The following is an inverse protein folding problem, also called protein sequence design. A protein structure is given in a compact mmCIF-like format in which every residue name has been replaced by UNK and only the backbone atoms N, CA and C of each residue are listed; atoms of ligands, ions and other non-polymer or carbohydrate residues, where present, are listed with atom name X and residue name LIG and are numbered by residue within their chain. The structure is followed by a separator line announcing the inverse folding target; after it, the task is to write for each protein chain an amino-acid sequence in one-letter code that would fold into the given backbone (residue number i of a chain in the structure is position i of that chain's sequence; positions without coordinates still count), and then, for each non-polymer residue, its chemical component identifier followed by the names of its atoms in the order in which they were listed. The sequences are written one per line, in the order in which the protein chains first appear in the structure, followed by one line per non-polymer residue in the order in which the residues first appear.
data_IF_665275468943
#
_entry.id   IF_665275468943
#
_cell.length_a   1.000
_cell.length_b   1.000
_cell.length_c   1.000
_cell.angle_alpha   90.00
_cell.angle_beta   90.00
_cell.angle_gamma   90.00
#
_symmetry.space_group_name_H-M   'P 1'
#
loop_
_entity.id
_entity.type
_entity.pdbx_description
1 polymer ?
#
# COMPACT_ATOMS: atom_id res chain seq x y z
N UNK A 1 -5.31 -14.60 37.73
CA UNK A 1 -4.44 -13.07 37.81
C UNK A 1 -3.98 -13.14 36.32
N UNK A 2 -4.60 -11.98 35.73
CA UNK A 2 -4.04 -11.52 34.54
C UNK A 2 -2.72 -11.11 34.43
N UNK A 3 -2.23 -11.65 33.25
CA UNK A 3 -0.87 -10.76 33.14
C UNK A 3 -0.88 -10.18 31.59
N UNK A 4 -1.23 -9.25 31.69
CA UNK A 4 -1.21 -8.86 30.66
C UNK A 4 0.17 -8.27 29.77
N UNK A 5 0.41 -9.08 28.96
CA UNK A 5 1.91 -8.92 28.01
C UNK A 5 1.33 -7.73 27.30
N UNK A 6 1.57 -6.78 27.07
CA UNK A 6 1.60 -5.62 26.20
C UNK A 6 4.08 -6.07 26.06
N UNK A 7 4.84 -5.88 25.12
CA UNK A 7 5.70 -5.80 25.00
C UNK A 7 5.58 -4.19 24.28
N UNK A 8 5.67 -3.22 24.99
CA UNK A 8 7.36 -2.58 25.54
C UNK A 8 8.15 -2.71 24.44
N UNK A 9 8.17 -1.37 23.47
CA UNK A 9 9.55 -0.74 23.29
C UNK A 9 10.89 -1.67 22.61
N UNK A 10 10.78 -2.43 21.28
CA UNK A 10 11.36 -2.85 20.69
C UNK A 10 12.90 -2.00 21.44
N UNK A 11 13.52 -2.35 22.29
CA UNK A 11 15.21 -1.30 22.03
C UNK A 11 15.93 -1.12 21.18
N UNK A 12 15.62 -0.61 20.23
CA UNK A 12 16.36 -0.39 18.75
C UNK A 12 18.19 -0.65 19.10
N UNK A 13 18.52 -1.88 19.11
CA UNK A 13 19.86 -2.35 19.11
C UNK A 13 20.19 -1.23 18.26
N UNK A 14 20.57 0.29 18.51
CA UNK A 14 21.58 1.05 18.06
C UNK A 14 22.58 0.71 17.56
N UNK A 15 22.86 -0.21 16.16
CA UNK A 15 23.81 -0.01 15.17
C UNK A 15 24.10 1.36 15.31
N UNK A 16 24.87 2.28 15.49
CA UNK A 16 24.98 3.38 14.48
C UNK A 16 25.32 3.57 13.12
N UNK A 17 24.18 3.13 12.55
CA UNK A 17 23.67 3.58 10.83
C UNK A 17 23.86 4.69 10.99
N UNK A 18 24.50 5.18 10.22
CA UNK A 18 25.02 7.09 9.48
C UNK A 18 23.41 7.06 8.64
N UNK A 19 22.66 6.91 9.69
CA UNK A 19 21.15 7.52 8.47
C UNK A 19 21.44 9.37 8.97
N UNK A 20 21.40 10.13 7.53
CA UNK A 20 20.68 11.14 8.23
C UNK A 20 19.63 11.54 7.74
N UNK A 21 18.73 11.88 8.67
CA UNK A 21 17.47 12.36 8.49
C UNK A 21 17.87 14.12 7.82
N UNK A 22 16.90 13.99 6.31
CA UNK A 22 17.45 15.94 5.81
C UNK A 22 16.21 15.96 5.79
N UNK A 23 16.03 16.98 5.01
CA UNK A 23 14.87 17.85 4.44
C UNK A 23 15.33 18.87 3.26
N UNK A 24 14.77 19.00 2.26
CA UNK A 24 14.97 19.89 1.09
C UNK A 24 13.37 20.42 1.14
N UNK A 25 13.82 21.71 0.55
CA UNK A 25 12.48 22.19 -0.05
C UNK A 25 12.15 21.88 -1.43
N UNK A 26 10.67 21.52 -1.49
CA UNK A 26 10.08 21.18 -2.72
C UNK A 26 9.03 22.05 -2.67
N UNK A 27 8.83 22.15 -4.38
CA UNK A 27 7.78 23.40 -4.93
C UNK A 27 6.82 23.46 -5.19
N UNK A 28 5.37 23.62 -4.88
CA UNK A 28 3.87 23.73 -4.72
C UNK A 28 3.81 24.46 -5.91
N UNK A 29 3.61 23.84 -7.25
CA UNK A 29 3.71 24.98 -8.39
C UNK A 29 2.23 24.53 -9.13
N UNK A 30 1.19 25.17 -9.38
CA UNK A 30 0.33 24.73 -10.38
C UNK A 30 0.29 26.21 -11.45
N UNK A 31 1.19 26.94 -11.04
CA UNK A 31 1.37 28.30 -11.93
C UNK A 31 3.06 29.19 -11.99
N UNK A 32 3.42 29.52 -13.15
CA UNK A 32 4.87 30.33 -12.86
C UNK A 32 5.61 31.04 -12.02
N UNK A 33 4.14 31.66 -11.49
CA UNK A 33 4.58 32.68 -10.34
C UNK A 33 4.39 32.25 -8.68
N UNK A 34 4.22 31.19 -8.83
CA UNK A 34 4.32 30.62 -7.05
C UNK A 34 5.56 30.22 -6.92
N UNK A 35 6.08 30.71 -5.86
CA UNK A 35 7.49 30.82 -5.23
C UNK A 35 7.48 29.70 -4.07
N UNK A 36 6.22 29.28 -3.76
CA UNK A 36 5.88 28.33 -2.22
C UNK A 36 6.81 27.12 -2.42
N UNK A 37 7.59 26.34 -1.34
CA UNK A 37 7.92 25.25 -1.17
C UNK A 37 7.52 24.96 0.35
N UNK A 38 7.23 23.35 0.54
CA UNK A 38 7.41 22.71 1.77
C UNK A 38 8.54 22.17 2.34
N UNK A 39 8.67 21.02 3.50
CA UNK A 39 10.10 20.67 3.62
C UNK A 39 9.41 19.08 3.30
N UNK A 40 10.10 18.57 2.71
CA UNK A 40 10.47 17.36 1.89
C UNK A 40 11.33 16.28 2.59
N UNK A 41 10.59 15.28 3.57
CA UNK A 41 11.75 14.40 4.09
C UNK A 41 12.64 13.80 2.77
N UNK A 42 13.68 12.85 3.56
CA UNK A 42 14.65 12.71 2.82
C UNK A 42 15.43 11.86 3.62
N UNK A 43 15.98 10.59 3.41
CA UNK A 43 16.83 9.67 4.62
C UNK A 43 17.93 9.20 3.48
N UNK A 44 19.81 9.66 3.91
CA UNK A 44 20.67 9.17 3.06
C UNK A 44 21.15 8.28 4.29
N UNK A 45 21.69 7.62 3.86
CA UNK A 45 22.67 6.23 3.96
C UNK A 45 24.55 6.20 3.31
N UNK A 46 25.36 6.59 3.63
CA UNK A 46 26.10 6.78 3.77
C UNK A 46 27.53 6.05 3.46
N UNK A 47 26.88 4.79 4.97
CA UNK A 47 28.12 4.21 5.40
C UNK A 47 29.04 3.47 3.98
N UNK A 48 27.85 2.73 3.32
CA UNK A 48 28.24 2.22 2.29
C UNK A 48 29.52 2.59 0.72
N UNK A 49 29.39 4.31 0.75
CA UNK A 49 29.34 4.76 -0.56
C UNK A 49 30.74 4.97 -0.55
N UNK A 50 31.24 4.37 -2.02
CA UNK A 50 32.49 4.90 -1.92
C UNK A 50 33.18 5.88 -2.56
N UNK A 51 31.89 6.92 -2.67
CA UNK A 51 32.08 8.61 -3.04
C UNK A 51 31.92 8.60 -4.30
N UNK A 52 32.02 10.14 -4.64
CA UNK A 52 31.59 10.81 -5.57
C UNK A 52 32.76 10.36 -7.01
N UNK A 53 34.24 10.91 -6.37
CA UNK A 53 35.46 10.44 -7.12
C UNK A 53 35.46 8.86 -7.82
N UNK A 54 35.29 8.02 -6.98
CA UNK A 54 35.13 6.66 -7.89
C UNK A 54 33.83 6.61 -8.39
N UNK A 55 32.71 7.55 -8.94
CA UNK A 55 31.56 7.55 -10.00
C UNK A 55 30.38 6.48 -9.12
N UNK A 56 30.67 5.81 -7.56
CA UNK A 56 29.85 5.21 -7.21
C UNK A 56 28.52 5.06 -7.13
N UNK A 57 27.37 4.65 -7.76
CA UNK A 57 26.10 4.59 -7.76
C UNK A 57 25.37 5.01 -6.84
N UNK A 58 24.56 5.38 -7.02
CA UNK A 58 22.97 6.12 -6.12
C UNK A 58 22.08 5.35 -6.20
N UNK A 59 21.36 4.62 -5.53
CA UNK A 59 20.15 4.13 -4.97
C UNK A 59 19.01 4.77 -4.31
N UNK A 60 18.53 5.12 -5.06
CA UNK A 60 17.08 6.19 -4.59
C UNK A 60 15.64 5.45 -4.89
N UNK A 61 15.30 5.05 -3.09
CA UNK A 61 13.63 4.44 -2.91
C UNK A 61 13.12 5.85 -3.12
N UNK A 62 12.27 6.05 -4.06
CA UNK A 62 11.01 6.78 -4.36
C UNK A 62 9.95 5.86 -3.62
N UNK A 63 9.82 6.37 -2.41
CA UNK A 63 8.55 6.40 -0.79
C UNK A 63 7.17 6.79 -1.69
N UNK A 64 6.44 5.29 -1.66
CA UNK A 64 5.26 5.34 -1.87
C UNK A 64 4.24 6.01 -1.13
N UNK A 65 2.93 5.05 -0.88
CA UNK A 65 1.87 5.32 0.08
C UNK A 65 1.87 5.68 1.65
N UNK A 66 3.35 5.84 2.09
CA UNK A 66 3.10 6.16 3.58
C UNK A 66 4.57 7.04 4.26
N UNK A 67 4.70 6.77 5.31
CA UNK A 67 6.29 7.44 5.79
C UNK A 67 7.18 6.65 5.47
N UNK A 68 8.38 7.15 5.13
CA UNK A 68 9.54 6.71 4.78
C UNK A 68 10.12 5.56 5.83
N UNK A 69 9.63 6.12 7.32
CA UNK A 69 9.91 4.82 8.34
C UNK A 69 9.68 3.52 8.25
N UNK A 70 8.36 3.73 7.72
CA UNK A 70 7.93 2.10 7.53
C UNK A 70 8.34 1.24 6.56
N UNK A 71 8.88 2.14 5.44
CA UNK A 71 9.23 1.31 3.93
C UNK A 71 10.96 1.21 4.24
N UNK A 72 11.77 1.41 5.22
CA UNK A 72 13.48 1.44 5.00
C UNK A 72 13.56 -0.52 5.31
N UNK A 73 12.98 -0.52 6.30
CA UNK A 73 13.12 -2.09 6.80
C UNK A 73 12.63 -3.47 5.65
N UNK A 74 11.66 -2.95 4.76
CA UNK A 74 10.96 -3.94 4.09
C UNK A 74 11.91 -3.77 2.87
N UNK A 75 12.60 -2.84 1.92
CA UNK A 75 13.10 -2.56 0.59
C UNK A 75 14.66 -2.93 0.70
N UNK A 76 15.03 -3.12 1.82
CA UNK A 76 16.47 -3.48 2.32
C UNK A 76 17.63 -3.00 1.38
N UNK A 77 17.66 -2.10 0.46
CA UNK A 77 18.73 -1.28 0.40
C UNK A 77 20.03 -1.78 0.87
N UNK A 78 19.74 -1.55 2.15
CA UNK A 78 21.13 -2.10 2.85
C UNK A 78 22.14 -3.24 2.49
N UNK A 79 21.23 -4.55 1.83
CA UNK A 79 21.48 -5.88 1.49
C UNK A 79 22.88 -5.69 0.54
N UNK A 80 22.15 -4.60 -0.47
CA UNK A 80 22.95 -4.08 -2.00
C UNK A 80 23.72 -3.46 -1.68
N UNK A 81 23.73 -1.70 -0.59
CA UNK A 81 24.70 -1.12 -0.54
C UNK A 81 25.83 -1.61 -0.93
N UNK A 82 26.30 -2.36 0.22
CA UNK A 82 27.94 -2.92 0.11
C UNK A 82 28.73 -3.45 -1.10
N UNK A 83 27.59 -4.17 -2.07
CA UNK A 83 27.57 -4.35 -2.96
C UNK A 83 28.21 -3.73 -4.16
N UNK A 84 27.71 -3.02 -4.34
CA UNK A 84 27.83 -1.67 -5.07
C UNK A 84 28.55 -0.53 -4.63
N UNK A 85 29.00 -0.33 -3.77
CA UNK A 85 29.57 0.63 -2.87
C UNK A 85 28.81 1.97 -3.00
N UNK A 86 27.33 1.80 -2.68
CA UNK A 86 25.86 2.79 -3.04
C UNK A 86 25.79 3.52 -2.00
N UNK A 87 25.22 4.94 -2.50
CA UNK A 87 24.78 5.50 -1.42
C UNK A 87 23.19 5.51 -1.27
N UNK A 88 22.54 5.16 -0.72
CA UNK A 88 21.29 4.92 -0.38
C UNK A 88 20.57 6.27 -0.07
N UNK A 89 19.56 6.74 -0.45
CA UNK A 89 18.85 7.78 -0.41
C UNK A 89 17.37 7.52 -0.58
N UNK A 90 16.34 7.51 0.52
CA UNK A 90 15.15 6.95 0.03
C UNK A 90 14.43 8.57 0.92
N UNK A 91 13.65 8.43 -0.45
CA UNK A 91 12.63 10.29 -0.50
C UNK A 91 11.09 10.07 0.07
N UNK A 92 11.18 10.46 0.81
CA UNK A 92 9.42 10.32 1.36
C UNK A 92 8.62 11.50 0.22
N UNK A 93 7.27 10.46 -0.08
CA UNK A 93 6.44 11.14 -1.32
C UNK A 93 5.82 12.29 -0.20
N UNK A 94 5.56 13.16 -1.12
CA UNK A 94 4.37 14.46 -0.84
C UNK A 94 3.11 14.18 -0.36
N UNK A 95 2.43 14.58 0.77
CA UNK A 95 1.48 14.05 2.14
C UNK A 95 1.55 13.43 2.22
N UNK A 96 2.74 11.96 2.51
CA UNK A 96 2.92 11.13 3.73
C UNK A 96 3.66 11.26 4.72
N UNK A 97 3.46 10.72 5.95
CA UNK A 97 4.63 10.92 6.81
C UNK A 97 4.58 12.11 7.09
N UNK A 98 6.12 12.99 7.36
CA UNK A 98 6.28 14.29 7.67
C UNK A 98 6.53 15.12 6.32
N UNK A 99 6.50 14.71 5.51
CA UNK A 99 6.52 15.22 3.81
C UNK A 99 5.39 16.37 3.84
N UNK A 100 4.94 16.96 4.50
CA UNK A 100 3.53 17.49 4.44
C UNK A 100 3.43 18.94 3.98
N UNK A 101 2.67 19.51 3.02
CA UNK A 101 2.90 20.75 2.19
C UNK A 101 1.52 21.83 3.01
N UNK A 102 1.96 22.68 3.05
CA UNK A 102 1.17 24.04 3.86
C UNK A 102 1.23 23.57 5.49
N UNK A 103 2.50 23.05 5.68
CA UNK A 103 2.53 22.80 7.38
C UNK A 103 2.00 21.59 8.47
N UNK A 104 1.00 21.82 8.02
CA UNK A 104 -0.06 20.62 9.03
C UNK A 104 -0.70 19.84 7.71
N UNK A 105 -1.48 18.90 8.65
CA UNK A 105 -1.99 17.77 7.76
C UNK A 105 -3.14 18.35 7.84
N UNK A 106 -3.84 18.94 8.78
CA UNK A 106 -5.59 19.72 8.79
C UNK A 106 -5.17 20.67 6.85
N UNK A 107 -4.38 21.50 7.43
CA UNK A 107 -4.41 22.38 6.32
C UNK A 107 -4.01 21.67 4.89
N UNK A 108 -3.58 20.81 4.60
CA UNK A 108 -3.06 20.14 3.73
C UNK A 108 -4.49 19.61 2.73
N UNK A 109 -4.89 19.05 4.07
CA UNK A 109 -6.14 18.23 3.47
C UNK A 109 -7.43 18.85 3.91
N UNK A 110 -7.49 19.90 4.08
CA UNK A 110 -8.56 21.11 4.34
C UNK A 110 -9.69 21.56 2.94
N UNK A 111 -9.28 21.27 1.88
CA UNK A 111 -10.13 21.19 0.63
C UNK A 111 -9.35 20.92 -0.77
N UNK A 112 -9.70 20.75 -2.13
CA UNK A 112 -9.61 20.11 -3.23
C UNK A 112 -8.39 21.13 -3.59
N UNK A 113 -8.37 22.59 -3.62
CA UNK A 113 -7.05 23.40 -3.72
C UNK A 113 -5.80 22.91 -3.05
N UNK A 114 -5.67 22.84 -1.79
CA UNK A 114 -4.66 22.52 -0.78
C UNK A 114 -4.61 20.37 -1.42
N UNK A 115 -5.43 19.89 -2.27
CA UNK A 115 -5.08 18.61 -2.04
C UNK A 115 -4.62 18.36 -3.66
N UNK A 116 -4.74 19.33 -4.46
CA UNK A 116 -4.98 19.39 -5.87
C UNK A 116 -3.13 19.11 -6.22
N UNK A 117 -2.33 19.63 -5.18
CA UNK A 117 -0.90 19.10 -5.41
C UNK A 117 -0.56 17.42 -5.10
N UNK A 118 -0.96 16.73 -4.38
CA UNK A 118 -0.95 15.86 -4.40
C UNK A 118 -1.28 14.75 -5.70
N UNK A 119 -0.41 14.50 -6.04
CA UNK A 119 -0.40 13.92 -7.54
C UNK A 119 1.02 13.54 -7.67
N UNK A 120 1.34 12.17 -8.68
CA UNK A 120 2.00 11.63 -8.62
C UNK A 120 3.29 12.48 -10.14
N UNK A 121 2.87 12.97 -11.02
CA UNK A 121 3.30 13.84 -11.93
C UNK A 121 4.47 15.18 -10.96
N UNK A 122 3.95 15.34 -9.60
CA UNK A 122 4.28 16.09 -9.33
C UNK A 122 5.33 15.96 -7.79
N UNK A 123 4.88 14.59 -7.54
CA UNK A 123 6.22 13.50 -6.36
C UNK A 123 7.13 13.01 -7.27
N UNK A 124 7.13 12.81 -8.92
CA UNK A 124 7.88 12.14 -9.66
C UNK A 124 9.00 13.98 -9.62
N UNK A 125 8.67 14.98 -10.19
CA UNK A 125 9.08 16.12 -9.91
C UNK A 125 9.46 16.98 -8.93
N UNK A 126 8.97 16.28 -7.80
CA UNK A 126 10.03 16.43 -6.19
C UNK A 126 10.92 15.43 -6.22
N UNK A 127 11.26 14.34 -6.75
CA UNK A 127 12.17 13.44 -6.72
C UNK A 127 13.13 14.18 -7.81
N UNK A 128 12.78 14.58 -8.78
CA UNK A 128 14.05 14.48 -9.67
C UNK A 128 14.56 15.73 -8.96
N UNK A 129 14.08 16.86 -8.51
CA UNK A 129 14.68 17.99 -8.04
C UNK A 129 15.68 17.37 -7.22
N UNK A 130 14.92 17.10 -6.06
CA UNK A 130 15.88 16.17 -4.64
C UNK A 130 17.08 15.87 -5.63
N UNK A 131 17.06 14.57 -6.25
CA UNK A 131 18.12 13.91 -7.04
C UNK A 131 19.13 14.82 -7.39
N UNK A 132 18.94 15.50 -8.30
CA UNK A 132 19.66 16.72 -8.69
C UNK A 132 20.51 17.38 -7.85
N UNK A 133 19.47 17.89 -6.99
CA UNK A 133 20.11 19.20 -5.92
C UNK A 133 21.38 18.41 -4.44
N UNK A 134 20.58 16.94 -4.67
CA UNK A 134 21.74 15.90 -3.79
C UNK A 134 22.80 15.58 -4.41
N UNK A 135 22.92 15.21 -5.97
CA UNK A 135 23.73 15.29 -6.43
C UNK A 135 24.97 16.28 -6.53
N UNK A 136 24.22 17.59 -6.65
CA UNK A 136 25.50 18.67 -6.54
C UNK A 136 25.77 18.87 -5.58
N UNK A 137 25.05 18.55 -4.07
CA UNK A 137 25.71 19.02 -2.64
C UNK A 137 26.91 18.12 -2.63
N UNK A 138 26.89 16.91 -3.36
CA UNK A 138 27.53 16.02 -2.88
C UNK A 138 29.08 15.88 -4.02
N UNK A 139 29.18 17.18 -5.00
CA UNK A 139 29.73 16.73 -5.65
C UNK A 139 29.51 15.32 -6.95
N UNK A 140 28.99 14.76 -6.86
CA UNK A 140 27.94 13.35 -7.54
C UNK A 140 27.73 13.58 -8.78
N UNK A 141 28.10 14.48 -9.61
CA UNK A 141 27.23 14.63 -10.69
C UNK A 141 27.14 13.85 -11.67
N UNK A 142 28.84 13.26 -12.53
CA UNK A 142 29.06 12.05 -12.76
C UNK A 142 28.35 10.78 -11.89
N UNK A 143 28.06 10.20 -10.99
CA UNK A 143 27.53 9.55 -10.44
C UNK A 143 26.19 8.89 -10.82
N UNK A 144 26.45 7.55 -11.30
CA UNK A 144 25.10 6.81 -11.92
C UNK A 144 23.61 6.66 -10.92
N UNK A 145 22.71 7.11 -11.59
CA UNK A 145 21.32 6.74 -10.30
C UNK A 145 20.24 5.52 -10.86
N UNK A 146 20.21 4.76 -9.72
CA UNK A 146 19.35 3.85 -10.07
C UNK A 146 17.96 4.26 -8.94
N UNK A 147 16.67 4.48 -9.98
CA UNK A 147 15.41 4.42 -8.75
C UNK A 147 14.70 3.10 -8.11
N UNK A 148 14.12 2.81 -7.32
CA UNK A 148 13.99 2.29 -6.55
C UNK A 148 12.84 1.86 -6.40
N UNK A 149 11.35 0.88 -6.54
CA UNK A 149 10.26 1.39 -5.80
C UNK A 149 9.51 -0.31 -5.73
N UNK A 150 8.38 -0.12 -4.61
CA UNK A 150 7.65 -1.47 -4.84
C UNK A 150 6.17 -0.77 -4.74
N UNK A 151 5.23 -1.98 -5.18
CA UNK A 151 4.32 -1.09 -5.27
C UNK A 151 3.74 -0.15 -6.44
N UNK A 152 3.43 0.97 -5.34
CA UNK A 152 2.59 2.14 -6.69
C UNK A 152 4.58 3.03 -6.77
N UNK A 153 4.98 2.79 -5.16
CA UNK A 153 6.80 3.53 -5.35
C UNK A 153 6.94 2.68 -6.54
N UNK A 154 7.00 1.54 -7.11
CA UNK A 154 7.53 0.91 -8.03
C UNK A 154 7.10 1.13 -9.72
N UNK A 155 5.57 1.94 -9.12
CA UNK A 155 4.91 2.51 -10.43
C UNK A 155 5.77 3.85 -10.93
N UNK A 156 5.73 4.43 -9.73
CA UNK A 156 7.08 5.84 -9.49
C UNK A 156 8.15 5.56 -10.07
N UNK A 157 8.87 4.49 -10.01
CA UNK A 157 10.14 3.82 -10.06
C UNK A 157 10.17 4.03 -11.85
N UNK A 158 9.02 3.54 -11.97
CA UNK A 158 8.82 3.25 -13.74
C UNK A 158 8.85 4.33 -14.49
N UNK A 159 7.69 5.17 -13.74
CA UNK A 159 7.55 6.39 -14.50
C UNK A 159 8.73 7.42 -14.25
N UNK A 160 9.23 7.64 -13.72
CA UNK A 160 10.25 8.05 -13.26
C UNK A 160 11.36 8.04 -14.39
N UNK A 161 11.91 6.48 -14.45
CA UNK A 161 12.78 6.09 -15.30
C UNK A 161 12.59 7.06 -17.07
N UNK A 162 11.01 6.35 -17.62
CA UNK A 162 10.26 7.36 -18.53
C UNK A 162 10.46 8.58 -18.94
N UNK A 163 10.28 9.54 -17.74
CA UNK A 163 10.54 10.84 -17.45
C UNK A 163 11.50 11.32 -17.43
N UNK A 164 11.82 11.13 -16.50
CA UNK A 164 13.58 11.67 -16.23
C UNK A 164 15.10 10.57 -16.62
N UNK A 165 15.02 10.23 -17.95
CA UNK A 165 15.84 9.19 -18.27
C UNK A 165 16.96 9.74 -18.46
N UNK A 166 17.36 11.40 -18.35
CA UNK A 166 18.73 12.07 -18.15
C UNK A 166 19.11 12.12 -16.73
N UNK A 167 18.18 11.99 -15.68
CA UNK A 167 18.78 11.64 -13.73
C UNK A 167 18.71 10.31 -13.75
N UNK A 168 18.24 8.85 -14.04
CA UNK A 168 18.28 7.75 -14.17
C UNK A 168 18.84 7.24 -14.43
N UNK A 169 19.28 6.27 -14.56
CA UNK A 169 19.83 5.43 -15.77
C UNK A 169 19.30 4.18 -15.78
N UNK A 170 18.41 3.62 -14.68
CA UNK A 170 17.72 2.43 -14.29
C UNK A 170 16.26 2.44 -13.65
N UNK A 171 15.69 1.73 -13.33
CA UNK A 171 14.71 1.63 -12.21
C UNK A 171 14.64 -0.05 -12.15
N UNK A 172 14.23 -0.11 -10.71
CA UNK A 172 14.24 -1.23 -9.88
C UNK A 172 12.07 -1.18 -9.81
N UNK A 173 11.50 -1.62 -10.38
CA UNK A 173 10.14 -1.76 -10.24
C UNK A 173 9.44 -2.82 -9.99
N UNK A 174 9.38 -3.20 -8.42
CA UNK A 174 9.50 -4.61 -7.66
C UNK A 174 7.74 -4.44 -7.82
N UNK A 175 6.91 -5.25 -8.03
CA UNK A 175 5.38 -5.52 -7.90
C UNK A 175 4.59 -4.33 -8.77
N UNK A 176 5.02 -3.59 -9.60
CA UNK A 176 4.22 -1.80 -10.03
C UNK A 176 3.16 -2.64 -11.14
N UNK A 177 2.10 -2.39 -10.22
CA UNK A 177 0.82 -2.53 -11.48
C UNK A 177 0.50 -1.27 -12.05
N UNK A 178 1.67 -1.17 -13.51
CA UNK A 178 1.42 0.16 -13.79
C UNK A 178 0.10 -0.12 -14.85
N UNK A 179 -0.10 -1.04 -14.79
CA UNK A 179 -1.39 -1.54 -16.23
C UNK A 179 -2.76 -1.32 -15.75
N UNK A 180 -2.84 -1.21 -13.76
CA UNK A 180 -3.94 -1.48 -13.65
C UNK A 180 -4.24 0.48 -13.14
N UNK A 181 -4.71 0.96 -14.49
CA UNK A 181 -5.33 1.90 -14.77
C UNK A 181 -6.18 1.96 -15.89
N UNK A 182 -7.49 3.00 -16.06
CA UNK A 182 -8.24 2.90 -17.53
C UNK A 182 -8.41 1.56 -17.74
N UNK A 183 -8.68 1.20 -16.83
CA UNK A 183 -9.24 -0.62 -17.55
C UNK A 183 -8.50 -1.58 -18.41
N UNK A 184 -7.46 -1.01 -18.57
CA UNK A 184 -6.47 -1.53 -19.41
C UNK A 184 -6.31 -3.48 -19.23
N UNK A 185 -6.67 -3.69 -17.60
CA UNK A 185 -6.81 -4.78 -16.96
C UNK A 185 -8.18 -4.86 -16.57
N UNK A 186 -8.68 -6.74 -16.32
CA UNK A 186 -10.39 -6.84 -16.35
C UNK A 186 -10.23 -6.28 -14.81
N UNK A 187 -11.33 -6.05 -14.52
CA UNK A 187 -11.61 -5.39 -13.11
C UNK A 187 -11.13 -6.54 -11.87
N UNK A 188 -11.84 -7.50 -12.28
CA UNK A 188 -11.33 -8.48 -11.09
C UNK A 188 -10.49 -9.80 -11.43
N UNK A 189 -9.39 -8.90 -12.10
CA UNK A 189 -8.44 -9.54 -12.27
C UNK A 189 -7.60 -10.18 -10.54
N UNK A 190 -7.34 -9.16 -9.93
CA UNK A 190 -6.96 -9.17 -8.53
C UNK A 190 -7.83 -10.58 -7.71
N UNK A 191 -8.88 -10.28 -7.93
CA UNK A 191 -9.97 -11.45 -7.11
C UNK A 191 -9.90 -12.97 -7.52
N UNK A 192 -9.79 -12.89 -8.81
CA UNK A 192 -9.24 -13.99 -9.75
C UNK A 192 -8.11 -14.62 -9.08
N UNK A 193 -6.81 -13.80 -8.94
CA UNK A 193 -5.35 -14.29 -9.01
C UNK A 193 -5.48 -14.79 -7.00
N UNK A 194 -6.09 -13.77 -6.38
CA UNK A 194 -6.12 -14.17 -4.75
C UNK A 194 -7.20 -15.40 -4.86
N UNK A 195 -8.60 -15.49 -5.63
CA UNK A 195 -9.44 -17.03 -5.68
C UNK A 195 -8.44 -18.06 -6.06
N UNK A 196 -7.42 -18.11 -7.17
CA UNK A 196 -6.47 -18.96 -7.37
C UNK A 196 -5.38 -19.21 -6.09
N UNK A 197 -5.23 -18.68 -5.47
CA UNK A 197 -3.81 -19.03 -4.72
C UNK A 197 -4.58 -19.54 -3.76
N UNK A 198 -5.86 -19.26 -2.83
CA UNK A 198 -6.66 -20.06 -2.31
C UNK A 198 -6.84 -21.49 -2.47
N UNK A 199 -7.54 -21.56 -4.09
CA UNK A 199 -8.18 -22.46 -4.29
C UNK A 199 -6.68 -23.65 -4.43
N UNK A 200 -5.24 -23.33 -4.90
CA UNK A 200 -4.02 -24.07 -5.13
C UNK A 200 -3.49 -24.19 -3.66
N UNK A 201 -4.01 -23.67 -2.42
CA UNK A 201 -3.21 -24.08 -1.28
C UNK A 201 -4.57 -24.98 -0.72
N UNK A 202 -5.52 -25.26 -0.82
CA UNK A 202 -7.18 -26.17 -0.68
C UNK A 202 -8.41 -25.89 -1.28
N UNK A 203 -8.38 -26.56 -1.71
CA UNK A 203 -10.07 -26.42 -2.44
C UNK A 203 -11.30 -26.59 -1.56
N UNK A 204 -10.92 -27.19 -0.22
CA UNK A 204 -11.76 -27.46 0.42
C UNK A 204 -12.02 -25.68 1.04
N UNK A 205 -11.13 -25.41 1.50
CA UNK A 205 -11.04 -24.02 2.47
C UNK A 205 -11.65 -22.61 1.06
N UNK A 206 -11.07 -22.70 -0.58
CA UNK A 206 -11.95 -22.08 -1.30
C UNK A 206 -13.63 -22.59 -1.21
N UNK A 207 -14.20 -23.34 -1.31
CA UNK A 207 -15.56 -23.66 -1.34
C UNK A 207 -15.80 -23.44 0.00
N UNK A 208 -15.68 -23.21 1.37
CA UNK A 208 -15.95 -22.93 2.16
C UNK A 208 -16.09 -21.35 2.61
N UNK A 209 -14.70 -20.74 1.82
CA UNK A 209 -15.23 -19.48 1.93
C UNK A 209 -16.31 -18.78 1.01
N UNK A 210 -16.19 -19.55 0.05
CA UNK A 210 -17.03 -19.30 -0.84
C UNK A 210 -18.72 -19.27 -0.87
N UNK A 211 -18.79 -20.34 0.00
CA UNK A 211 -20.28 -20.82 0.53
C UNK A 211 -20.47 -19.42 1.96
N UNK A 212 -19.97 -19.31 2.50
CA UNK A 212 -20.06 -18.57 3.92
C UNK A 212 -20.60 -17.10 3.27
N UNK A 213 -20.65 -16.38 2.88
CA UNK A 213 -20.78 -15.15 1.79
C UNK A 213 -22.48 -15.32 2.20
N UNK A 214 -23.19 -16.31 1.44
CA UNK A 214 -24.93 -16.12 1.47
C UNK A 214 -25.41 -16.56 3.21
N UNK A 215 -24.40 -17.48 3.89
CA UNK A 215 -24.70 -17.57 5.72
C UNK A 215 -24.20 -16.35 6.38
N UNK A 216 -23.47 -15.49 6.07
CA UNK A 216 -23.44 -13.65 6.36
C UNK A 216 -24.19 -13.37 6.00
N UNK A 217 -24.83 -13.22 5.16
CA UNK A 217 -26.04 -12.31 4.41
C UNK A 217 -27.22 -12.53 5.17
N UNK A 218 -27.26 -13.98 5.09
CA UNK A 218 -28.75 -14.53 6.08
C UNK A 218 -29.32 -14.09 7.12
N UNK A 219 -28.08 -13.53 8.22
CA UNK A 219 -27.81 -13.22 9.47
C UNK A 219 -28.49 -11.28 9.02
N UNK A 220 -27.99 -10.62 8.55
CA UNK A 220 -28.08 -9.16 8.09
C UNK A 220 -29.57 -8.45 8.78
N UNK A 221 -30.77 -9.02 8.22
CA UNK A 221 -31.91 -8.39 8.43
C UNK A 221 -32.54 -9.10 10.28
N UNK A 222 -31.91 -10.17 10.62
CA UNK A 222 -32.44 -10.90 11.82
C UNK A 222 -31.78 -10.50 13.08
N UNK A 223 -30.42 -10.92 12.62
CA UNK A 223 -29.19 -11.53 14.17
C UNK A 223 -27.76 -11.07 13.75
N UNK A 224 -27.34 -9.80 13.66
CA UNK A 224 -26.01 -9.27 13.53
C UNK A 224 -25.14 -9.47 14.91
N UNK A 225 -25.92 -9.32 16.02
CA UNK A 225 -25.42 -10.03 17.32
C UNK A 225 -24.70 -11.17 17.76
N UNK A 226 -25.44 -12.27 16.59
CA UNK A 226 -25.12 -13.18 16.42
C UNK A 226 -23.76 -13.65 15.51
N UNK A 227 -23.75 -12.97 14.93
CA UNK A 227 -21.99 -12.82 13.48
C UNK A 227 -21.17 -12.29 14.76
N UNK A 228 -21.55 -11.25 15.20
CA UNK A 228 -20.83 -9.97 16.58
C UNK A 228 -20.15 -11.06 17.49
N UNK A 229 -20.99 -11.27 18.11
CA UNK A 229 -20.78 -12.68 19.09
C UNK A 229 -19.45 -13.73 18.30
N UNK A 230 -19.90 -14.46 17.28
CA UNK A 230 -19.38 -15.68 16.37
C UNK A 230 -18.43 -15.50 16.16
N UNK A 231 -17.87 -14.35 15.69
CA UNK A 231 -16.62 -14.31 14.89
C UNK A 231 -15.98 -13.00 16.25
N UNK A 232 -16.32 -12.60 17.44
CA UNK A 232 -15.74 -12.09 18.53
C UNK A 232 -15.23 -10.84 18.37
N UNK A 233 -16.27 -10.17 17.40
CA UNK A 233 -15.65 -8.57 16.64
C UNK A 233 -15.55 -7.74 18.27
N UNK A 234 -14.81 -6.62 18.09
CA UNK A 234 -14.53 -5.54 19.28
C UNK A 234 -15.81 -4.81 19.31
N UNK A 235 -16.45 -4.30 17.99
CA UNK A 235 -17.27 -3.55 18.13
C UNK A 235 -18.46 -4.32 17.35
N UNK A 236 -20.35 -4.18 17.36
CA UNK A 236 -20.61 -4.28 16.70
C UNK A 236 -21.17 -4.17 15.68
N UNK A 237 -21.79 -4.90 14.53
CA UNK A 237 -21.95 -4.76 13.39
C UNK A 237 -23.40 -4.06 13.36
N UNK A 238 -23.28 -2.69 12.39
CA UNK A 238 -24.49 -2.13 11.90
C UNK A 238 -25.01 -2.91 10.48
N UNK A 239 -24.37 -3.44 9.77
CA UNK A 239 -24.25 -4.57 8.39
C UNK A 239 -23.62 -5.45 8.17
N UNK A 240 -23.93 -6.29 8.08
CA UNK A 240 -22.70 -7.73 7.60
C UNK A 240 -22.09 -7.29 6.33
N UNK A 241 -22.57 -6.45 5.84
CA UNK A 241 -21.33 -5.80 4.56
C UNK A 241 -20.00 -5.70 5.19
N UNK A 242 -20.01 -4.93 6.77
CA UNK A 242 -18.67 -4.69 7.28
C UNK A 242 -18.24 -5.98 7.54
N UNK A 243 -18.59 -7.02 7.90
CA UNK A 243 -17.66 -8.37 7.92
C UNK A 243 -17.65 -9.02 6.77
N UNK A 244 -18.07 -9.05 6.06
CA UNK A 244 -18.15 -9.47 4.69
C UNK A 244 -16.31 -8.41 4.14
N UNK A 245 -16.60 -7.06 4.28
CA UNK A 245 -15.49 -6.80 3.54
C UNK A 245 -14.06 -6.71 4.50
N UNK A 246 -14.15 -7.02 6.08
CA UNK A 246 -13.27 -7.46 6.87
C UNK A 246 -12.61 -8.58 6.41
N UNK A 247 -13.44 -9.69 5.96
CA UNK A 247 -13.20 -10.84 5.74
C UNK A 247 -12.07 -10.96 4.12
N UNK A 248 -12.66 -10.29 3.17
CA UNK A 248 -12.16 -10.16 2.01
C UNK A 248 -11.03 -9.22 2.11
N UNK A 249 -10.64 -8.33 2.85
CA UNK A 249 -9.36 -7.61 3.32
C UNK A 249 -8.30 -8.92 3.88
N UNK A 250 -8.74 -9.41 4.80
CA UNK A 250 -7.91 -10.38 5.24
C UNK A 250 -7.56 -11.61 3.88
N UNK A 251 -8.59 -12.01 3.39
CA UNK A 251 -8.04 -12.68 2.61
C UNK A 251 -6.86 -12.31 1.19
N UNK A 252 -7.37 -11.03 0.87
CA UNK A 252 -6.59 -10.29 0.06
C UNK A 252 -5.11 -10.13 0.72
N UNK A 253 -4.90 -9.51 1.86
CA UNK A 253 -3.59 -9.40 2.79
C UNK A 253 -2.89 -11.07 2.55
N UNK A 254 -3.76 -11.82 3.32
CA UNK A 254 -3.14 -12.86 3.25
C UNK A 254 -2.25 -13.14 2.12
N UNK A 255 -2.85 -13.13 0.62
CA UNK A 255 -1.76 -13.68 -0.72
C UNK A 255 -0.94 -12.48 -1.03
N UNK A 256 -1.68 -10.76 -0.64
CA UNK A 256 -0.52 -10.04 -0.88
C UNK A 256 0.63 -10.34 -0.54
N UNK A 257 0.46 -10.52 0.78
CA UNK A 257 1.95 -11.08 2.42
C UNK A 257 1.84 -12.31 2.19
N UNK A 258 1.61 -13.32 1.22
CA UNK A 258 2.13 -14.53 1.37
C UNK A 258 3.59 -15.03 1.14
N UNK A 259 4.12 -14.87 2.20
CA UNK A 259 5.63 -15.35 2.12
C UNK A 259 6.22 -16.44 2.37
N UNK A 260 7.27 -17.04 2.20
CA UNK A 260 7.87 -18.33 2.61
C UNK A 260 8.24 -18.33 3.77
N UNK A 261 8.70 -16.89 4.61
CA UNK A 261 9.88 -16.93 5.64
C UNK A 261 9.31 -15.54 6.37
N UNK A 262 9.27 -15.63 7.69
CA UNK A 262 9.12 -14.70 8.49
C UNK A 262 10.65 -13.91 8.37
N UNK A 263 10.50 -13.14 9.61
CA UNK A 263 11.80 -12.36 9.66
C UNK A 263 12.90 -13.05 10.23
N UNK A 264 12.49 -14.60 11.12
CA UNK A 264 12.97 -15.21 12.26
C UNK A 264 13.35 -16.39 11.11
N UNK A 265 12.91 -16.22 9.84
CA UNK A 265 13.13 -17.49 8.57
C UNK A 265 12.13 -18.12 9.09
N UNK A 266 11.09 -18.73 9.62
CA UNK A 266 10.32 -19.51 9.91
C UNK A 266 8.96 -19.56 8.59
N UNK A 267 8.66 -20.62 8.16
CA UNK A 267 7.80 -20.57 6.88
C UNK A 267 6.63 -19.82 6.97
N UNK A 268 5.82 -19.28 6.61
CA UNK A 268 4.43 -18.54 6.77
C UNK A 268 3.88 -18.25 5.74
N UNK A 269 3.41 -19.25 5.09
CA UNK A 269 2.72 -18.86 3.79
C UNK A 269 1.15 -18.73 4.87
N UNK A 270 0.49 -17.31 4.66
CA UNK A 270 -0.77 -17.04 5.70
C UNK A 270 -2.17 -17.55 4.79
N UNK A 271 -2.17 -17.88 3.47
CA UNK A 271 -2.81 -18.90 2.80
C UNK A 271 -3.08 -19.98 3.25
N UNK A 272 -1.88 -21.18 3.63
CA UNK A 272 -1.97 -22.32 4.03
C UNK A 272 -2.49 -21.87 5.18
N UNK A 273 -1.38 -21.13 6.26
CA UNK A 273 -2.38 -21.36 7.56
C UNK A 273 -3.67 -20.79 7.63
N UNK A 274 -4.72 -19.54 6.89
CA UNK A 274 -5.93 -19.80 7.06
C UNK A 274 -6.80 -21.41 6.90
N UNK A 275 -6.10 -21.72 5.25
CA UNK A 275 -6.59 -22.86 4.93
C UNK A 275 -6.98 -24.09 6.25
N UNK A 276 -5.74 -24.48 6.45
CA UNK A 276 -5.15 -25.28 7.75
C UNK A 276 -6.33 -25.22 8.40
N UNK A 277 -6.40 -23.73 8.90
CA UNK A 277 -7.71 -23.25 10.04
C UNK A 277 -8.69 -23.82 9.72
N UNK A 278 -9.28 -23.61 8.80
CA UNK A 278 -10.73 -23.63 8.07
C UNK A 278 -10.94 -25.60 7.70
N UNK A 279 -9.63 -25.80 7.13
CA UNK A 279 -9.77 -27.08 6.83
C UNK A 279 -9.39 -28.29 8.33
N UNK A 280 -8.65 -27.79 9.00
CA UNK A 280 -9.08 -28.32 10.49
C UNK A 280 -10.03 -28.55 11.53
N UNK A 281 -10.60 -27.87 10.96
CA UNK A 281 -12.18 -28.17 11.71
C UNK A 281 -13.08 -29.01 10.81
N UNK A 282 -13.99 -30.03 11.41
CA UNK A 282 -15.06 -31.08 10.95
C UNK A 282 -15.62 -30.90 9.99
N UNK A 283 -16.05 -30.98 9.09
CA UNK A 283 -16.81 -31.03 8.03
C UNK A 283 -18.18 -31.02 8.39
N UNK A 284 -18.45 -31.61 9.21
CA UNK A 284 -19.89 -31.67 9.96
C UNK A 284 -20.17 -30.69 10.91
N UNK A 285 -19.07 -29.72 11.32
CA UNK A 285 -19.28 -28.04 11.66
C UNK A 285 -20.01 -27.52 10.86
N UNK A 286 -20.65 -26.36 11.32
CA UNK A 286 -21.06 -25.07 10.81
C UNK A 286 -19.92 -24.23 10.02
N UNK A 287 -20.24 -23.97 8.59
CA UNK A 287 -19.38 -22.86 7.61
C UNK A 287 -19.00 -21.55 8.41
N UNK A 288 -19.71 -20.87 9.17
CA UNK A 288 -19.25 -19.76 9.68
C UNK A 288 -18.31 -20.26 11.08
N UNK A 289 -18.11 -21.66 11.52
CA UNK A 289 -17.03 -22.03 12.65
C UNK A 289 -15.74 -22.53 11.77
N UNK A 290 -15.74 -22.29 10.96
CA UNK A 290 -14.72 -22.92 9.90
C UNK A 290 -13.84 -21.62 9.55
N UNK A 291 -14.77 -20.71 9.07
CA UNK A 291 -14.01 -19.44 9.04
C UNK A 291 -13.67 -18.34 10.15
N UNK A 292 -14.39 -18.75 11.17
CA UNK A 292 -13.55 -18.46 12.43
C UNK A 292 -12.29 -18.95 12.74
N UNK A 293 -12.26 -20.34 12.57
CA UNK A 293 -11.00 -20.70 12.64
C UNK A 293 -9.72 -20.26 11.57
N UNK A 294 -9.84 -20.33 10.26
CA UNK A 294 -9.23 -19.73 9.52
C UNK A 294 -9.37 -17.92 9.83
N UNK A 295 -10.15 -17.37 10.37
CA UNK A 295 -9.26 -15.68 11.21
C UNK A 295 -8.49 -16.33 12.23
N UNK A 296 -8.87 -17.02 12.76
CA UNK A 296 -7.74 -17.40 14.21
C UNK A 296 -6.48 -17.88 13.63
N UNK A 297 -6.17 -18.36 12.94
CA UNK A 297 -4.95 -18.88 11.90
C UNK A 297 -4.40 -17.71 11.45
N UNK A 298 -4.98 -16.61 10.87
CA UNK A 298 -4.36 -15.59 9.85
C UNK A 298 -4.18 -14.70 11.21
N UNK A 299 -4.12 -14.43 12.55
CA UNK A 299 -3.94 -13.54 13.43
C UNK A 299 -3.00 -14.59 13.99
N UNK A 300 -2.45 -15.70 13.94
CA UNK A 300 -1.78 -16.62 14.50
C UNK A 300 -2.00 -17.01 15.93
N UNK A 301 -3.23 -17.18 16.20
CA UNK A 301 -3.91 -17.64 17.29
C UNK A 301 -5.21 -17.19 17.74
N UNK A 302 -6.32 -17.44 18.53
CA UNK A 302 -7.17 -16.88 18.93
C UNK A 302 -7.07 -15.31 19.68
N UNK A 303 -7.51 -14.24 19.24
CA UNK A 303 -7.87 -12.72 20.06
C UNK A 303 -8.88 -13.13 20.99
N UNK A 304 -8.79 -12.17 21.70
CA UNK A 304 -9.50 -11.45 22.41
C UNK A 304 -10.80 -10.50 21.86
N UNK A 305 -10.80 -10.08 20.87
CA UNK A 305 -11.57 -9.81 19.82
C UNK A 305 -11.12 -9.37 18.61
N UNK A 306 -11.71 -9.47 17.20
CA UNK A 306 -11.34 -8.64 16.40
C UNK A 306 -11.50 -7.43 15.39
N UNK A 307 -10.49 -6.51 15.35
CA UNK A 307 -10.99 -5.13 15.15
C UNK A 307 -11.55 -5.18 13.44
N UNK A 308 -12.43 -5.11 13.50
CA UNK A 308 -13.14 -5.08 11.61
C UNK A 308 -12.25 -3.66 10.98
N UNK A 309 -12.09 -2.50 11.81
CA UNK A 309 -11.19 -1.14 11.31
C UNK A 309 -10.15 -1.38 11.17
N UNK A 310 -9.28 -2.46 11.86
CA UNK A 310 -7.41 -2.30 11.69
C UNK A 310 -6.64 -2.05 10.28
N UNK A 311 -7.13 -2.49 9.25
CA UNK A 311 -6.77 -2.48 8.21
C UNK A 311 -6.77 -1.20 7.61
N UNK A 312 -8.64 -0.73 7.73
CA UNK A 312 -8.88 0.55 7.60
C UNK A 312 -9.37 2.06 8.33
N UNK A 313 -8.07 2.36 9.25
CA UNK A 313 -8.52 2.90 10.52
C UNK A 313 -9.47 4.61 10.37
N UNK A 314 -10.18 4.93 10.74
CA UNK A 314 -10.60 6.01 10.48
C UNK A 314 -9.92 7.32 10.79
N UNK A 315 -10.26 7.87 9.90
CA UNK A 315 -8.81 9.19 10.05
C UNK A 315 -7.34 9.04 9.79
N UNK A 316 -6.93 7.76 9.37
CA UNK A 316 -5.92 7.30 9.31
C UNK A 316 -5.40 8.10 8.22
N UNK A 317 -4.23 8.59 8.01
CA UNK A 317 -3.53 9.47 7.50
C UNK A 317 -2.99 9.12 6.21
N UNK A 318 -2.53 7.60 5.57
CA UNK A 318 -2.05 7.08 4.56
C UNK A 318 -3.22 7.08 3.93
N UNK A 319 -4.35 6.12 4.54
CA UNK A 319 -6.13 5.94 3.95
C UNK A 319 -6.34 6.77 3.78
N UNK A 320 -6.30 7.81 4.01
CA UNK A 320 -7.13 9.61 3.41
C UNK A 320 -6.24 10.05 2.26
N UNK A 321 -5.18 10.19 2.44
CA UNK A 321 -4.21 10.30 1.13
C UNK A 321 -4.15 9.57 0.08
N UNK A 322 -4.38 7.99 0.42
CA UNK A 322 -4.49 7.04 -1.17
C UNK A 322 -5.98 7.21 -1.63
N UNK A 323 -6.96 7.70 -0.68
CA UNK A 323 -8.11 7.56 -1.34
C UNK A 323 -8.26 8.79 -2.23
N UNK A 324 -7.31 9.84 -1.77
CA UNK A 324 -7.85 10.95 -2.53
C UNK A 324 -7.20 10.76 -4.37
N UNK A 325 -5.82 10.08 -4.35
CA UNK A 325 -4.90 9.85 -5.49
C UNK A 325 -6.35 8.76 -6.01
N UNK A 326 -6.81 7.86 -5.26
CA UNK A 326 -7.53 6.73 -5.97
C UNK A 326 -8.93 7.53 -6.63
N UNK A 327 -9.14 8.65 -5.89
CA UNK A 327 -10.49 9.78 -6.45
C UNK A 327 -10.06 11.13 -7.43
N UNK A 328 -8.39 10.34 -7.67
CA UNK A 328 -7.95 11.92 -8.75
C UNK A 328 -7.65 11.00 -10.08
N UNK A 329 -6.49 10.84 -9.94
CA UNK A 329 -5.74 10.32 -11.03
C UNK A 329 -5.48 8.90 -11.01
N UNK A 330 -4.72 8.07 -9.90
CA UNK A 330 -4.74 6.55 -9.66
C UNK A 330 -6.11 5.75 -9.48
N UNK A 331 -6.83 5.67 -10.71
CA UNK A 331 -8.47 5.52 -10.52
C UNK A 331 -8.09 3.81 -11.21
N UNK A 332 -8.69 3.18 -10.27
CA UNK A 332 -8.21 1.56 -10.46
C UNK A 332 -9.43 0.53 -10.87
N UNK A 333 -10.46 0.09 -11.23
CA UNK A 333 -10.89 -0.30 -11.02
C UNK A 333 -11.04 -1.85 -10.85
N UNK A 334 -11.33 -1.81 -9.70
CA UNK A 334 -11.75 -2.64 -8.92
C UNK A 334 -13.40 -3.71 -8.41
N UNK A 335 -13.27 -4.67 -9.12
CA UNK A 335 -14.77 -5.26 -9.51
C UNK A 335 -14.91 -6.87 -9.05
N UNK A 336 -15.83 -7.76 -8.92
CA UNK A 336 -15.88 -8.96 -8.94
C UNK A 336 -17.20 -9.47 -9.81
N UNK A 337 -16.67 -9.89 -10.76
CA UNK A 337 -17.41 -9.77 -12.20
C UNK A 337 -17.79 -11.57 -12.31
N UNK A 338 -17.35 -12.20 -12.19
CA UNK A 338 -17.50 -14.03 -12.31
C UNK A 338 -17.37 -14.48 -10.87
N UNK A 339 -18.39 -15.63 -10.91
CA UNK A 339 -19.03 -16.57 -10.10
C UNK A 339 -17.77 -17.92 -9.67
N UNK A 340 -17.04 -17.44 -10.43
CA UNK A 340 -15.66 -18.64 -10.21
C UNK A 340 -14.61 -17.73 -9.57
N UNK A 341 -14.61 -16.93 -9.21
CA UNK A 341 -14.07 -16.72 -7.77
C UNK A 341 -14.75 -17.20 -6.31
N UNK A 342 -13.49 -17.18 -5.59
CA UNK A 342 -14.26 -17.29 -4.00
C UNK A 342 -14.91 -15.99 -3.89
N UNK A 343 -15.27 -14.80 -4.52
CA UNK A 343 -15.64 -14.03 -3.64
C UNK A 343 -17.42 -13.59 -4.07
N UNK A 344 -18.02 -12.80 -3.51
CA UNK A 344 -19.34 -12.36 -3.93
C UNK A 344 -19.48 -11.44 -5.04
N UNK A 345 -20.10 -11.83 -5.74
CA UNK A 345 -20.38 -10.86 -7.18
C UNK A 345 -20.62 -9.48 -7.01
N UNK A 346 -20.16 -8.33 -6.96
CA UNK A 346 -19.99 -7.02 -6.81
C UNK A 346 -19.03 -6.18 -7.80
N UNK A 347 -19.73 -6.20 -9.33
CA UNK A 347 -18.98 -5.69 -10.57
C UNK A 347 -18.99 -4.04 -9.78
N UNK A 348 -17.85 -3.30 -11.06
CA UNK A 348 -17.10 -1.95 -10.24
C UNK A 348 -18.16 -0.93 -10.93
N UNK A 349 -18.59 -0.15 -10.33
CA UNK A 349 -19.55 0.51 -10.97
C UNK A 349 -19.06 2.29 -10.70
N UNK A 350 -17.96 2.75 -11.69
CA UNK A 350 -17.56 3.87 -11.96
C UNK A 350 -18.06 5.14 -12.01
N UNK A 351 -19.16 5.29 -12.21
CA UNK A 351 -20.48 6.30 -12.11
C UNK A 351 -20.32 6.54 -10.43
N UNK A 352 -20.63 5.44 -9.61
CA UNK A 352 -21.28 5.27 -8.29
C UNK A 352 -19.60 5.77 -7.16
N UNK A 353 -18.52 5.11 -7.64
CA UNK A 353 -17.07 5.47 -7.33
C UNK A 353 -16.63 6.98 -7.50
N UNK A 354 -17.24 7.31 -8.91
CA UNK A 354 -17.19 8.98 -9.06
C UNK A 354 -17.90 9.90 -7.96
N UNK A 355 -19.35 9.56 -7.92
CA UNK A 355 -20.40 9.98 -7.21
C UNK A 355 -20.08 9.80 -5.35
N UNK A 356 -19.05 9.16 -5.06
CA UNK A 356 -18.73 8.70 -3.61
C UNK A 356 -17.73 9.36 -3.35
N UNK A 357 -16.61 9.57 -4.46
CA UNK A 357 -15.30 10.90 -4.30
C UNK A 357 -15.79 11.83 -4.02
N UNK A 358 -17.09 12.31 -4.73
CA UNK A 358 -17.97 13.75 -4.78
C UNK A 358 -18.02 14.29 -3.72
N UNK A 359 -19.02 13.09 -2.98
CA UNK A 359 -19.55 13.57 -1.43
C UNK A 359 -18.70 13.63 -0.21
N UNK A 360 -17.09 12.75 -0.59
CA UNK A 360 -16.37 12.81 0.53
C UNK A 360 -15.50 14.35 -0.04
N UNK A 361 -15.12 14.73 -0.93
CA UNK A 361 -14.31 15.51 -1.86
C UNK A 361 -15.21 17.19 -2.20
N UNK A 362 -15.73 16.96 -2.26
CA UNK A 362 -17.20 18.10 -3.10
C UNK A 362 -17.57 17.92 -4.50
N UNK A 363 -18.46 18.69 -4.40
CA UNK A 363 -19.36 18.60 -5.83
C UNK A 363 -18.27 18.90 -7.10
N UNK A 364 -17.39 19.76 -7.01
CA UNK A 364 -16.67 20.22 -8.20
C UNK A 364 -15.43 18.96 -8.48
N UNK A 365 -15.50 18.17 -7.57
CA UNK A 365 -14.04 17.43 -8.05
C UNK A 365 -14.67 16.64 -9.63
N UNK A 366 -13.54 16.77 -10.14
CA UNK A 366 -13.18 15.95 -11.27
C UNK A 366 -12.50 14.95 -11.39
N UNK A 367 -12.73 13.89 -11.33
CA UNK A 367 -11.58 12.08 -11.34
C UNK A 367 -11.44 12.19 -12.63
N UNK A 368 -9.92 11.92 -13.07
CA UNK A 368 -9.34 11.98 -14.00
C UNK A 368 -8.71 10.13 -15.07
N UNK A 369 -9.57 9.50 -15.10
CA UNK A 369 -9.42 7.89 -14.90
C UNK A 369 -8.54 7.78 -16.55
N UNK A 370 -8.38 8.80 -16.99
CA UNK A 370 -7.69 8.05 -18.72
C UNK A 370 -5.88 9.06 -18.15
N UNK A 371 -6.04 9.48 -17.16
CA UNK A 371 -4.60 10.64 -16.74
C UNK A 371 -3.64 9.87 -16.77
N UNK A 372 -3.65 8.89 -15.87
CA UNK A 372 -2.05 8.03 -15.57
C UNK A 372 -1.74 7.17 -17.06
N UNK A 373 -3.01 7.03 -17.95
CA UNK A 373 -2.16 6.08 -19.15
C UNK A 373 -1.86 7.76 -20.20
N UNK A 374 -2.82 8.61 -20.12
CA UNK A 374 -2.53 9.92 -20.95
C UNK A 374 -0.76 10.38 -20.72
N UNK A 375 -0.66 10.59 -19.31
CA UNK A 375 0.90 10.94 -18.93
C UNK A 375 1.81 10.29 -18.81
N UNK A 376 1.03 8.97 -18.77
CA UNK A 376 2.91 7.70 -18.65
C UNK A 376 2.75 6.01 -19.47
N UNK A 377 1.63 6.76 -20.13
CA UNK A 377 2.00 5.61 -21.94
C UNK A 377 0.95 4.28 -22.08
N UNK A 378 0.69 3.62 -20.63
CA UNK A 378 -0.15 2.30 -20.60
C UNK A 378 0.72 1.09 -20.93
N UNK A 379 0.23 0.44 -21.85
CA UNK A 379 0.88 -0.22 -22.90
C UNK A 379 2.05 0.05 -23.68
N UNK A 380 2.42 1.30 -24.24
CA UNK A 380 3.09 2.11 -25.00
C UNK A 380 4.24 2.65 -24.38
N UNK A 381 4.84 2.13 -23.63
CA UNK A 381 6.32 2.39 -22.53
C UNK A 381 7.50 1.70 -23.17
#
# INVERSE_FOLDING_TARGET
EMVTMAPKSLLVRFLMLLFVSSVVSAKMRPRPDSFTTFQQRYIVNSKYWGGANTSSPIFVYLGAESSIDAQIDTIRLDYYGPKFSALLVYIEHRYYGSSVPFGSWEEAFSNTTTLGYFNSAQALADYAELIVNLKSNLSAETCPVIVIGGSYGGMLASWFRLKYPHIAIGALASSAPILDTDNILPEDYVYVIVSKDFQEASKSCYDTIQQSWSIIDSHDKNDLAFLTQKFKLCDPLNTSSELKDYLETIYCYAAQYDTQYDYAQLPISLVDSICQGVDGVSNESDILRRIVAGLDAAYRGEQSCYDINEYYPPNDQTILGWNWQLCTDMITASGRTHNNTMFQISPHDQNEFIEECRQIYGATLTPRPHWIVTEFGGHDI
#
